data_IF_116396842689
#
_entry.id   IF_116396842689
#
_cell.length_a   1.000
_cell.length_b   1.000
_cell.length_c   1.000
_cell.angle_alpha   90.00
_cell.angle_beta   90.00
_cell.angle_gamma   90.00
#
_symmetry.space_group_name_H-M   'P 1'
#
loop_
_entity.id
_entity.type
_entity.pdbx_description
1 polymer ?
#
# COMPACT_ATOMS: atom_id res chain seq x y z
N UNK A 1 31.37 5.03 31.90
CA UNK A 1 32.16 4.54 30.70
C UNK A 1 32.90 2.96 31.04
N UNK A 2 32.82 2.50 30.48
CA UNK A 2 32.95 0.68 30.14
C UNK A 2 34.59 0.60 29.87
N UNK A 3 35.23 -0.06 30.99
CA UNK A 3 36.41 -0.47 30.82
C UNK A 3 37.22 -1.53 31.23
N UNK A 4 37.80 -2.19 30.22
CA UNK A 4 38.55 -1.62 29.08
C UNK A 4 37.50 -1.17 27.97
N UNK A 5 38.18 -0.46 27.23
CA UNK A 5 36.88 -0.08 25.80
C UNK A 5 37.04 -1.17 24.84
N UNK A 6 37.46 -2.02 24.96
CA UNK A 6 37.29 -3.59 24.55
C UNK A 6 36.61 -4.62 24.78
N UNK A 7 35.97 -4.29 26.08
CA UNK A 7 35.29 -5.38 27.57
C UNK A 7 34.29 -6.04 25.98
N UNK A 8 33.48 -5.30 25.61
CA UNK A 8 32.28 -5.82 24.61
C UNK A 8 32.79 -7.24 24.13
N UNK A 9 34.12 -6.94 23.28
CA UNK A 9 35.03 -7.87 22.05
C UNK A 9 35.37 -8.88 23.50
N UNK A 10 36.14 -8.38 24.23
CA UNK A 10 36.74 -9.55 25.50
C UNK A 10 35.43 -10.36 25.99
N UNK A 11 34.20 -9.96 25.99
CA UNK A 11 33.78 -11.06 26.70
C UNK A 11 32.62 -11.62 25.40
N UNK A 12 33.14 -11.23 23.77
CA UNK A 12 32.30 -11.83 23.45
C UNK A 12 30.56 -11.54 23.02
N UNK A 13 30.45 -10.17 23.38
CA UNK A 13 29.40 -9.79 23.48
C UNK A 13 29.14 -9.36 22.29
N UNK A 14 29.98 -8.75 21.60
CA UNK A 14 29.85 -8.21 19.93
C UNK A 14 29.30 -9.74 19.24
N UNK A 15 29.81 -11.27 19.39
CA UNK A 15 29.16 -11.88 18.71
C UNK A 15 27.66 -11.96 18.78
N UNK A 16 27.07 -12.06 20.38
CA UNK A 16 25.65 -12.45 20.67
C UNK A 16 24.89 -10.91 20.27
N UNK A 17 25.58 -9.86 19.83
CA UNK A 17 24.63 -8.61 19.60
C UNK A 17 24.33 -8.97 18.02
N UNK A 18 25.40 -9.60 17.39
CA UNK A 18 25.10 -9.94 15.53
C UNK A 18 24.32 -11.05 15.61
N UNK A 19 24.22 -12.51 16.66
CA UNK A 19 23.63 -13.41 16.22
C UNK A 19 21.89 -12.51 16.76
N UNK A 20 21.52 -11.92 17.68
CA UNK A 20 20.46 -11.34 18.10
C UNK A 20 19.96 -10.18 17.40
N UNK A 21 20.87 -9.47 15.90
CA UNK A 21 20.68 -8.96 15.19
C UNK A 21 20.00 -9.67 13.45
N UNK A 22 20.50 -10.69 13.57
CA UNK A 22 19.92 -12.18 13.08
C UNK A 22 18.53 -11.98 12.96
N UNK A 23 18.49 -12.95 14.63
CA UNK A 23 17.07 -12.90 14.72
C UNK A 23 16.27 -12.15 14.94
N UNK A 24 16.29 -11.04 14.89
CA UNK A 24 15.25 -10.09 14.52
C UNK A 24 14.34 -9.86 13.66
N UNK A 25 13.18 -10.40 13.93
CA UNK A 25 12.45 -9.82 12.84
C UNK A 25 11.78 -8.20 12.36
N UNK A 26 12.49 -7.74 12.87
CA UNK A 26 12.33 -6.28 11.90
C UNK A 26 13.79 -5.40 12.08
N UNK A 27 13.44 -4.64 11.36
CA UNK A 27 14.34 -3.18 11.14
C UNK A 27 14.21 -2.17 12.67
N UNK A 28 13.34 -2.45 13.01
CA UNK A 28 12.97 -1.59 14.34
C UNK A 28 13.56 -2.48 15.95
N UNK A 29 13.42 -3.78 15.48
CA UNK A 29 14.21 -4.85 16.66
C UNK A 29 16.05 -4.75 16.50
N UNK A 30 16.24 -4.54 14.71
CA UNK A 30 17.82 -4.62 14.51
C UNK A 30 18.42 -2.88 15.60
N UNK A 31 17.41 -2.25 15.14
CA UNK A 31 17.86 -0.39 15.19
C UNK A 31 18.06 -0.41 16.50
N UNK A 32 17.16 -1.29 17.66
CA UNK A 32 17.02 -1.65 18.93
C UNK A 32 18.20 -2.61 19.93
N UNK A 33 18.61 -2.94 18.94
CA UNK A 33 20.10 -3.91 19.60
C UNK A 33 21.10 -3.06 19.84
N UNK A 34 21.15 -2.24 18.52
CA UNK A 34 22.21 -1.19 18.15
C UNK A 34 22.16 -0.26 18.96
N UNK A 35 21.14 0.16 19.99
CA UNK A 35 21.17 0.53 21.27
C UNK A 35 21.63 -0.12 22.34
N UNK A 36 21.44 -1.26 22.71
CA UNK A 36 21.63 -1.99 23.67
C UNK A 36 22.99 -1.55 24.57
N UNK A 37 23.01 -1.48 25.72
CA UNK A 37 24.11 -0.74 26.40
C UNK A 37 24.03 -1.72 27.54
N UNK A 38 25.29 -2.15 28.12
CA UNK A 38 25.69 -2.68 29.68
C UNK A 38 25.02 -1.70 31.10
N UNK A 39 24.22 -2.23 31.56
CA UNK A 39 24.18 -1.38 32.90
C UNK A 39 24.16 -2.12 33.65
N UNK A 40 24.84 -0.98 35.03
CA UNK A 40 25.56 -1.83 36.42
C UNK A 40 23.85 -1.40 37.46
N UNK A 41 23.28 -0.85 37.03
CA UNK A 41 21.79 -1.11 37.68
C UNK A 41 21.05 -2.48 37.85
N UNK A 42 21.32 -2.57 39.01
CA UNK A 42 20.37 -4.00 39.58
C UNK A 42 19.05 -3.92 38.86
N UNK A 43 18.05 -3.13 39.05
CA UNK A 43 16.85 -2.74 38.64
C UNK A 43 16.80 -2.62 37.21
N UNK A 44 17.29 -2.27 36.75
CA UNK A 44 17.22 -2.07 35.08
C UNK A 44 17.65 -3.59 34.66
N UNK A 45 18.40 -4.52 35.26
CA UNK A 45 18.89 -5.92 34.70
C UNK A 45 17.79 -6.67 35.44
N UNK A 46 17.12 -6.58 36.68
CA UNK A 46 16.37 -7.59 36.86
C UNK A 46 15.00 -7.71 36.10
N UNK A 47 14.27 -6.13 35.50
CA UNK A 47 13.65 -5.84 35.28
C UNK A 47 13.90 -6.56 33.41
N UNK A 48 14.85 -6.21 32.48
CA UNK A 48 15.19 -6.55 31.52
C UNK A 48 14.95 -8.39 31.63
N UNK A 49 16.05 -8.76 32.29
CA UNK A 49 15.94 -10.37 32.54
C UNK A 49 14.86 -11.00 33.13
N UNK A 50 13.25 -10.22 33.75
CA UNK A 50 11.87 -10.68 33.37
C UNK A 50 11.43 -10.69 32.17
N UNK A 51 11.43 -9.66 31.57
CA UNK A 51 11.02 -9.13 30.21
C UNK A 51 11.47 -10.12 29.37
N UNK A 52 12.50 -10.41 29.31
CA UNK A 52 13.24 -11.82 28.79
C UNK A 52 12.48 -12.84 29.31
N UNK A 53 12.20 -13.31 30.21
CA UNK A 53 11.80 -14.85 30.48
C UNK A 53 10.07 -15.16 30.75
N UNK A 54 8.99 -13.43 30.82
CA UNK A 54 8.46 -13.57 29.92
C UNK A 54 7.84 -13.92 28.47
N UNK A 55 8.73 -13.45 27.63
CA UNK A 55 8.76 -13.28 26.20
C UNK A 55 9.41 -14.93 25.26
N UNK A 56 10.21 -15.39 26.43
CA UNK A 56 10.63 -16.93 26.39
C UNK A 56 9.20 -17.83 26.68
N UNK A 57 8.83 -17.75 27.35
CA UNK A 57 7.39 -18.42 28.01
C UNK A 57 6.36 -18.45 26.84
N UNK A 58 6.22 -16.96 26.37
CA UNK A 58 5.54 -16.94 25.29
C UNK A 58 5.64 -17.51 24.17
N UNK A 59 6.64 -17.32 23.92
CA UNK A 59 7.84 -18.57 22.69
C UNK A 59 7.29 -20.10 22.83
N UNK A 60 7.62 -20.34 24.28
CA UNK A 60 7.76 -21.81 24.53
C UNK A 60 6.21 -22.32 24.82
N UNK A 61 5.09 -21.76 25.28
CA UNK A 61 4.06 -22.56 25.18
C UNK A 61 3.19 -22.12 23.80
N UNK A 62 3.99 -21.80 22.78
CA UNK A 62 3.92 -21.75 21.43
C UNK A 62 1.75 -20.59 21.56
N UNK A 63 1.75 -19.57 22.16
CA UNK A 63 1.01 -18.23 22.44
C UNK A 63 0.87 -17.87 21.42
N UNK A 64 -0.63 -17.85 20.27
CA UNK A 64 -0.78 -16.91 19.45
C UNK A 64 -0.19 -15.70 19.82
N UNK A 65 1.33 -14.92 19.89
CA UNK A 65 1.78 -13.44 19.69
C UNK A 65 1.93 -12.96 18.63
N UNK A 66 1.52 -12.14 18.28
CA UNK A 66 1.46 -11.22 16.69
C UNK A 66 3.06 -11.18 16.56
N UNK A 67 3.22 -11.42 15.52
CA UNK A 67 4.95 -11.38 15.16
C UNK A 67 4.99 -11.04 13.84
N UNK A 68 3.88 -10.12 13.35
CA UNK A 68 4.22 -9.18 11.74
C UNK A 68 3.93 -8.44 11.28
N UNK A 69 4.20 -7.38 10.73
CA UNK A 69 4.24 -6.16 10.39
C UNK A 69 4.60 -5.15 11.34
N UNK A 70 5.72 -5.34 12.21
CA UNK A 70 6.65 -4.55 12.99
C UNK A 70 7.37 -3.49 11.87
N UNK A 71 6.49 -2.74 10.84
CA UNK A 71 7.02 -1.63 10.29
C UNK A 71 7.52 -0.22 10.91
N UNK A 72 8.75 -0.17 10.04
CA UNK A 72 8.90 0.85 10.70
C UNK A 72 8.01 2.45 9.89
N UNK A 73 8.00 3.29 10.97
CA UNK A 73 6.90 4.13 10.24
C UNK A 73 7.71 5.69 10.46
N UNK A 74 8.82 5.50 11.51
CA UNK A 74 9.65 6.48 11.19
C UNK A 74 9.72 7.60 10.24
N UNK A 75 10.14 7.16 9.06
CA UNK A 75 10.44 8.05 7.95
C UNK A 75 9.02 8.79 7.56
N UNK A 76 7.88 7.97 7.64
CA UNK A 76 6.65 8.59 7.39
C UNK A 76 6.15 9.53 8.19
N UNK A 77 6.72 9.91 9.48
CA UNK A 77 6.37 11.29 10.29
C UNK A 77 7.18 12.14 10.02
N UNK A 78 8.02 12.48 9.11
CA UNK A 78 8.97 13.29 8.36
C UNK A 78 8.09 13.73 7.41
N UNK A 79 7.65 13.13 6.74
CA UNK A 79 6.68 13.14 5.52
C UNK A 79 5.18 14.31 6.08
N UNK A 80 3.87 13.55 6.61
CA UNK A 80 3.30 14.30 7.31
C UNK A 80 3.38 15.10 7.98
N UNK A 81 5.08 15.75 8.57
CA UNK A 81 4.52 17.25 9.23
C UNK A 81 4.77 18.31 8.25
N UNK A 82 5.17 18.05 6.46
CA UNK A 82 4.91 18.99 5.65
C UNK A 82 3.77 19.19 5.37
N UNK A 83 2.91 20.44 5.27
CA UNK A 83 1.90 21.15 5.05
C UNK A 83 1.50 20.56 3.70
N UNK A 84 -0.21 20.23 3.15
CA UNK A 84 -0.42 19.75 2.06
C UNK A 84 0.36 18.66 1.81
N UNK A 85 1.03 17.83 2.19
CA UNK A 85 1.36 16.69 2.26
C UNK A 85 0.67 15.71 2.28
N UNK A 86 1.01 14.40 1.98
CA UNK A 86 -0.35 12.81 2.21
C UNK A 86 0.92 12.00 1.86
N UNK A 87 0.02 10.62 2.42
CA UNK A 87 0.79 9.52 2.30
C UNK A 87 0.11 8.88 0.93
N UNK A 88 0.88 7.78 -0.05
CA UNK A 88 0.51 7.28 -0.93
C UNK A 88 -0.45 5.93 -0.19
N UNK A 89 -0.88 5.47 -0.98
CA UNK A 89 -2.04 4.14 -0.57
C UNK A 89 -1.03 2.92 0.07
N UNK A 90 0.38 2.76 -0.79
CA UNK A 90 1.19 1.79 -0.09
C UNK A 90 1.47 2.23 1.44
N UNK A 91 1.81 3.36 2.09
CA UNK A 91 2.35 3.89 2.87
C UNK A 91 1.25 3.84 4.24
N UNK A 92 0.06 4.64 3.20
CA UNK A 92 -1.15 4.23 4.86
C UNK A 92 -1.18 2.89 4.85
N UNK A 93 -0.99 1.72 3.85
CA UNK A 93 -1.44 0.75 4.20
C UNK A 93 -0.30 0.20 5.19
N UNK A 94 0.77 0.42 5.40
CA UNK A 94 1.66 0.17 6.36
C UNK A 94 1.74 0.56 7.51
N UNK A 95 0.97 1.93 7.69
CA UNK A 95 0.06 2.34 9.16
C UNK A 95 -1.17 1.33 9.43
N UNK A 96 -1.40 1.01 8.74
CA UNK A 96 -2.75 0.57 8.91
C UNK A 96 -2.45 -0.87 9.39
N UNK A 97 -1.78 -1.99 9.00
CA UNK A 97 -0.96 -2.69 9.23
C UNK A 97 -0.35 -2.57 10.56
N UNK A 98 0.70 -1.79 10.85
CA UNK A 98 1.03 -1.59 11.90
C UNK A 98 -0.13 -1.17 13.30
N UNK A 99 -0.73 -0.57 13.01
CA UNK A 99 -2.18 -0.60 13.83
C UNK A 99 -2.76 -1.68 14.35
N UNK A 100 -3.12 -2.49 13.31
CA UNK A 100 -3.62 -3.72 13.61
C UNK A 100 -2.50 -4.75 13.90
N UNK A 101 -1.63 -4.42 14.00
CA UNK A 101 -0.16 -5.48 15.11
C UNK A 101 -0.39 -4.96 16.45
N UNK A 102 -0.37 -3.48 16.68
CA UNK A 102 -0.20 -2.84 17.53
C UNK A 102 -1.70 -2.99 18.91
N UNK A 103 -2.66 -3.11 18.18
CA UNK A 103 -4.14 -3.42 18.70
C UNK A 103 -4.03 -4.65 19.34
N UNK A 104 -3.24 -5.92 18.31
CA UNK A 104 -3.50 -7.10 19.11
C UNK A 104 -2.51 -7.16 20.06
N UNK A 105 -1.22 -6.59 19.99
CA UNK A 105 -0.38 -6.67 21.24
C UNK A 105 -0.58 -5.75 22.08
N UNK A 106 -1.45 -5.09 22.39
CA UNK A 106 -2.20 -4.60 23.25
C UNK A 106 -3.24 -5.58 23.80
N UNK A 107 -4.32 -6.11 23.40
CA UNK A 107 -5.09 -7.09 23.23
C UNK A 107 -4.99 -8.16 24.41
N UNK A 108 -3.66 -8.96 23.48
CA UNK A 108 -3.17 -10.05 23.82
C UNK A 108 -2.34 -9.75 25.18
N UNK A 109 -1.90 -8.57 26.01
CA UNK A 109 -1.11 -8.43 26.89
C UNK A 109 -2.34 -7.78 28.39
N UNK A 110 -3.21 -7.30 27.76
CA UNK A 110 -4.31 -6.76 28.03
C UNK A 110 -5.09 -8.48 29.19
N UNK A 111 -5.27 -9.44 28.32
CA UNK A 111 -5.82 -10.71 28.23
C UNK A 111 -5.23 -11.59 29.41
N UNK A 112 -3.53 -11.11 28.95
CA UNK A 112 -2.50 -12.28 29.55
C UNK A 112 -1.86 -11.47 30.72
N UNK A 113 -2.39 -10.30 31.27
CA UNK A 113 -1.63 -9.77 32.33
C UNK A 113 -1.17 -10.63 33.37
N UNK A 114 -2.13 -11.43 34.32
CA UNK A 114 -1.65 -12.16 35.13
C UNK A 114 -0.38 -12.87 34.84
N UNK A 115 -0.52 -13.93 33.84
CA UNK A 115 0.70 -14.10 33.42
C UNK A 115 1.52 -13.50 33.01
N UNK A 116 1.75 -12.44 32.44
CA UNK A 116 2.58 -11.90 31.66
C UNK A 116 3.05 -10.08 32.58
N UNK A 117 3.06 -10.23 33.66
CA UNK A 117 2.44 -8.79 34.23
C UNK A 117 4.21 -7.53 33.46
N UNK A 118 5.46 -8.21 33.76
CA UNK A 118 6.06 -7.35 33.75
C UNK A 118 6.35 -6.78 32.31
N UNK A 119 5.89 -7.80 30.79
CA UNK A 119 5.75 -6.98 29.24
C UNK A 119 4.13 -6.21 29.77
N UNK A 120 3.73 -6.29 30.59
CA UNK A 120 2.03 -5.47 30.40
C UNK A 120 2.54 -4.16 30.57
N UNK A 121 3.68 -4.35 31.40
CA UNK A 121 4.00 -3.11 31.53
C UNK A 121 4.20 -2.20 30.94
N UNK A 122 5.12 -2.38 29.20
CA UNK A 122 5.42 -1.92 28.38
C UNK A 122 4.01 -1.15 27.91
N UNK A 123 2.98 -1.69 27.92
CA UNK A 123 1.97 -1.50 27.50
C UNK A 123 1.60 0.05 27.87
N UNK A 124 0.91 0.28 29.39
CA UNK A 124 0.78 1.69 29.50
C UNK A 124 0.94 2.87 29.36
N UNK A 125 2.18 3.35 28.77
CA UNK A 125 2.12 4.43 28.21
C UNK A 125 1.73 4.94 26.78
N UNK A 126 0.98 3.48 26.20
CA UNK A 126 0.64 3.49 24.59
C UNK A 126 -0.75 4.33 24.70
N UNK A 127 -0.71 4.94 24.09
CA UNK A 127 -2.14 5.59 23.92
C UNK A 127 -3.13 5.29 22.64
N UNK A 128 -3.41 4.42 22.64
CA UNK A 128 -4.05 4.02 21.18
C UNK A 128 -5.35 4.45 20.96
N UNK A 129 -5.10 5.39 19.57
CA UNK A 129 -6.75 5.56 19.01
C UNK A 129 -7.29 4.74 18.47
N UNK A 130 -8.33 4.39 18.82
CA UNK A 130 -8.99 2.91 17.79
C UNK A 130 -9.84 3.65 16.59
N UNK A 131 -10.33 5.24 16.92
CA UNK A 131 -11.11 6.07 15.61
C UNK A 131 -10.22 5.64 14.76
N UNK A 132 -8.80 6.28 14.67
CA UNK A 132 -8.09 6.24 13.49
C UNK A 132 -7.93 4.97 12.64
N UNK A 133 -7.92 3.50 13.92
CA UNK A 133 -7.81 2.48 12.93
C UNK A 133 -9.03 2.16 12.13
N UNK A 134 -10.41 2.51 12.91
CA UNK A 134 -11.54 2.33 12.42
C UNK A 134 -11.71 2.90 11.03
N UNK A 135 -11.45 4.27 11.02
CA UNK A 135 -11.44 5.51 10.38
C UNK A 135 -10.36 5.24 8.88
N UNK A 136 -9.91 4.89 8.87
CA UNK A 136 -9.05 4.20 7.83
C UNK A 136 -9.30 2.54 7.36
N UNK A 137 -9.84 1.85 8.23
CA UNK A 137 -10.57 0.79 7.73
C UNK A 137 -11.89 0.91 6.85
N UNK A 138 -12.29 2.19 7.25
CA UNK A 138 -13.55 2.39 6.40
C UNK A 138 -12.92 2.60 5.12
N UNK A 139 -12.14 3.41 4.47
CA UNK A 139 -11.34 3.93 3.61
C UNK A 139 -10.80 2.89 2.72
N UNK A 140 -9.70 2.19 3.37
CA UNK A 140 -8.92 0.97 2.57
C UNK A 140 -9.65 -0.29 2.31
N UNK A 141 -9.88 -1.29 1.49
CA UNK A 141 -9.99 -2.54 1.70
C UNK A 141 -8.62 -3.52 2.50
N UNK A 142 -8.79 -4.38 2.37
CA UNK A 142 -8.14 -5.26 2.74
C UNK A 142 -6.34 -5.20 2.70
N UNK A 143 -6.37 -5.23 0.95
CA UNK A 143 -5.41 -5.12 -0.01
C UNK A 143 -4.74 -3.70 0.34
N UNK A 144 -5.17 -3.50 1.14
CA UNK A 144 -4.68 -1.55 1.13
C UNK A 144 -5.42 -0.39 0.13
N UNK A 145 -6.12 -1.08 -1.35
CA UNK A 145 -6.37 -0.16 -2.36
C UNK A 145 -7.51 0.60 -1.48
N UNK A 146 -7.56 2.20 -2.18
CA UNK A 146 -8.62 2.85 -1.50
C UNK A 146 -10.14 2.44 -2.09
N UNK A 147 -10.99 2.43 -1.04
CA UNK A 147 -12.36 1.81 -1.52
C UNK A 147 -13.20 2.84 -2.34
N UNK A 148 -14.05 2.08 -3.49
CA UNK A 148 -14.88 3.34 -4.40
C UNK A 148 -15.62 4.98 -3.37
N UNK A 149 -15.94 4.08 -2.30
CA UNK A 149 -16.97 4.97 -1.43
C UNK A 149 -15.46 5.43 -0.36
N UNK A 150 -14.71 5.38 -0.49
CA UNK A 150 -13.94 6.11 0.27
C UNK A 150 -14.30 7.89 0.83
N UNK A 151 -14.84 8.40 0.01
CA UNK A 151 -15.88 9.66 -0.15
C UNK A 151 -17.24 9.32 -1.03
N UNK A 152 -17.77 10.50 -0.94
CA UNK A 152 -18.91 10.32 -1.56
C UNK A 152 -18.41 10.85 -2.97
N UNK A 153 -17.58 12.29 -2.99
CA UNK A 153 -17.33 13.03 -4.32
C UNK A 153 -16.26 11.92 -4.88
N UNK A 154 -15.39 10.98 -4.50
CA UNK A 154 -14.64 9.78 -5.45
C UNK A 154 -15.64 8.98 -5.82
N UNK A 155 -16.92 8.66 -4.84
CA UNK A 155 -17.88 7.66 -5.48
C UNK A 155 -18.70 8.01 -6.71
N UNK A 156 -19.01 9.16 -6.07
CA UNK A 156 -19.73 10.00 -7.67
C UNK A 156 -18.82 10.06 -9.22
N UNK A 157 -17.69 10.77 -8.65
CA UNK A 157 -16.93 10.61 -10.45
C UNK A 157 -16.45 9.17 -10.53
N UNK A 158 -15.93 8.09 -9.64
CA UNK A 158 -15.82 6.41 -10.06
C UNK A 158 -16.78 5.82 -10.71
N UNK A 159 -18.26 6.45 -10.38
CA UNK A 159 -19.28 5.92 -10.95
C UNK A 159 -19.76 6.81 -12.56
N UNK A 160 -19.27 8.08 -12.31
CA UNK A 160 -18.86 8.61 -13.53
C UNK A 160 -18.14 8.08 -14.93
N UNK A 161 -16.99 7.83 -14.46
CA UNK A 161 -16.45 7.42 -14.94
C UNK A 161 -16.90 5.89 -15.74
N UNK A 162 -17.19 4.88 -15.21
CA UNK A 162 -17.44 3.74 -15.49
C UNK A 162 -19.41 3.74 -16.14
N UNK A 163 -19.88 5.34 -16.21
CA UNK A 163 -20.95 5.34 -17.10
C UNK A 163 -20.66 5.25 -18.13
N UNK A 164 -19.97 6.32 -17.83
CA UNK A 164 -19.26 7.12 -19.31
C UNK A 164 -18.05 6.06 -20.13
N UNK A 165 -17.48 5.61 -19.80
CA UNK A 165 -17.05 3.95 -19.75
C UNK A 165 -17.47 3.36 -21.10
N UNK A 166 -18.85 2.86 -19.95
CA UNK A 166 -19.74 2.15 -20.93
C UNK A 166 -21.06 2.45 -21.95
N UNK A 167 -20.75 3.62 -22.00
CA UNK A 167 -21.35 4.81 -22.91
C UNK A 167 -20.65 4.76 -24.35
N UNK A 168 -19.23 5.34 -24.02
CA UNK A 168 -18.01 4.82 -25.02
C UNK A 168 -18.26 3.78 -25.62
N UNK A 169 -17.84 2.68 -24.58
CA UNK A 169 -18.04 1.38 -25.99
C UNK A 169 -19.06 1.09 -26.44
N UNK A 170 -20.24 1.04 -26.16
CA UNK A 170 -21.35 0.95 -26.82
C UNK A 170 -21.12 1.89 -28.29
N UNK A 171 -20.74 3.53 -28.22
CA UNK A 171 -20.92 4.12 -29.22
C UNK A 171 -19.89 3.12 -30.44
N UNK A 172 -18.30 2.92 -29.73
CA UNK A 172 -17.32 2.64 -30.47
C UNK A 172 -17.91 0.92 -31.05
N UNK A 173 -18.39 0.06 -30.55
CA UNK A 173 -18.82 -1.11 -30.81
C UNK A 173 -20.01 -1.21 -31.87
N UNK A 174 -20.63 -0.25 -32.24
CA UNK A 174 -21.38 0.58 -32.95
C UNK A 174 -20.95 0.77 -34.47
N UNK A 175 -19.76 1.52 -34.50
CA UNK A 175 -18.62 2.04 -35.03
C UNK A 175 -18.01 0.71 -35.61
N UNK A 176 -17.33 0.51 -34.55
CA UNK A 176 -16.65 -0.99 -35.32
C UNK A 176 -16.83 -1.78 -35.98
N UNK A 177 -18.54 -2.19 -35.92
CA UNK A 177 -18.98 -3.16 -36.61
C UNK A 177 -19.39 -2.64 -38.00
N UNK A 178 -19.67 -1.34 -38.24
CA UNK A 178 -20.23 -0.72 -39.54
C UNK A 178 -18.32 -0.63 -40.25
N UNK A 179 -17.51 -0.41 -39.71
CA UNK A 179 -16.17 -0.07 -40.32
C UNK A 179 -15.57 -1.79 -40.51
N UNK A 180 -16.25 -2.77 -40.01
CA UNK A 180 -15.85 -3.88 -40.17
C UNK A 180 -16.49 -4.68 -41.45
N UNK A 181 -18.08 -4.06 -41.46
CA UNK A 181 -19.02 -4.57 -42.88
C UNK A 181 -18.17 -3.89 -43.94
N UNK A 182 -17.86 -2.61 -43.80
CA UNK A 182 -16.79 -1.89 -45.05
C UNK A 182 -15.84 -2.15 -45.45
N UNK A 183 -15.22 -3.22 -44.63
CA UNK A 183 -13.70 -3.58 -44.90
C UNK A 183 -12.34 -2.76 -44.64
N UNK A 184 -12.93 -1.56 -43.47
CA UNK A 184 -11.91 -0.50 -43.45
C UNK A 184 -10.90 -0.94 -41.84
N UNK A 185 -11.94 -1.56 -41.09
CA UNK A 185 -11.13 -2.28 -40.08
C UNK A 185 -10.73 -3.98 -39.98
N UNK A 186 -9.44 -4.18 -39.96
CA UNK A 186 -9.08 -6.16 -39.98
C UNK A 186 -10.17 -6.48 -38.98
N UNK A 187 -10.42 -8.04 -39.57
CA UNK A 187 -11.65 -8.91 -38.55
C UNK A 187 -11.01 -8.97 -37.43
N UNK A 188 -10.09 -9.49 -36.76
CA UNK A 188 -9.17 -9.85 -36.24
C UNK A 188 -9.03 -8.98 -34.80
N UNK A 189 -9.21 -7.09 -35.18
CA UNK A 189 -9.23 -6.27 -34.03
C UNK A 189 -9.91 -6.20 -33.14
N UNK A 190 -9.87 -5.38 -32.27
CA UNK A 190 -11.06 -5.18 -31.83
C UNK A 190 -10.63 -3.38 -30.96
N UNK A 191 -11.61 -2.76 -30.26
CA UNK A 191 -11.87 -1.21 -29.39
C UNK A 191 -10.57 -1.39 -28.84
N UNK A 192 -9.31 -0.33 -28.78
CA UNK A 192 -7.93 -0.33 -28.22
C UNK A 192 -7.71 0.74 -26.84
N UNK A 193 -6.94 0.71 -26.70
CA UNK A 193 -7.09 2.17 -25.75
C UNK A 193 -5.68 2.75 -26.37
N UNK A 194 -5.16 3.88 -26.73
CA UNK A 194 -4.18 4.55 -27.12
C UNK A 194 -3.80 5.94 -26.24
N UNK A 195 -2.70 5.96 -25.13
CA UNK A 195 -2.72 7.40 -24.89
C UNK A 195 -4.21 7.78 -23.50
N UNK A 196 -4.33 6.91 -23.15
CA UNK A 196 -5.60 7.05 -22.26
C UNK A 196 -6.97 6.88 -22.80
N UNK A 197 -7.12 6.78 -24.08
CA UNK A 197 -8.16 6.83 -24.87
C UNK A 197 -8.62 5.86 -25.49
N UNK A 198 -9.82 5.38 -25.35
CA UNK A 198 -10.68 4.18 -26.75
C UNK A 198 -10.57 5.08 -27.70
N UNK A 199 -9.91 4.30 -28.73
CA UNK A 199 -9.79 4.28 -29.96
C UNK A 199 -10.08 2.63 -31.21
N UNK A 200 -10.51 2.88 -32.40
CA UNK A 200 -10.59 1.82 -32.92
C UNK A 200 -9.52 1.73 -34.01
N UNK A 201 -9.17 0.21 -34.66
CA UNK A 201 -8.20 0.36 -35.29
C UNK A 201 -8.94 0.54 -36.62
N UNK A 202 -8.02 1.32 -37.56
CA UNK A 202 -8.42 1.41 -39.15
C UNK A 202 -7.41 1.16 -40.23
N UNK A 203 -7.68 0.18 -41.17
CA UNK A 203 -6.73 0.26 -42.56
C UNK A 203 -6.19 1.65 -42.63
N UNK A 204 -4.44 1.94 -42.81
CA UNK A 204 -4.25 3.01 -43.22
C UNK A 204 -4.81 3.62 -44.59
N UNK A 205 -4.90 2.89 -45.36
CA UNK A 205 -5.86 3.12 -46.40
C UNK A 205 -6.98 3.68 -46.66
N UNK A 206 -7.41 3.71 -45.22
CA UNK A 206 -9.21 3.87 -45.76
C UNK A 206 -9.06 4.93 -44.31
N UNK A 207 -7.86 5.30 -43.59
CA UNK A 207 -8.14 6.38 -42.55
C UNK A 207 -8.67 7.39 -43.10
N UNK A 208 -9.07 8.00 -44.24
CA UNK A 208 -9.61 9.12 -44.92
C UNK A 208 -11.07 8.95 -44.72
N UNK A 209 -11.91 7.74 -44.82
CA UNK A 209 -13.27 7.54 -44.63
C UNK A 209 -14.12 7.10 -43.50
N UNK A 210 -13.12 6.81 -42.31
CA UNK A 210 -13.78 7.06 -40.90
C UNK A 210 -13.10 8.69 -40.30
N UNK A 211 -13.84 9.14 -40.42
CA UNK A 211 -14.12 10.91 -39.62
C UNK A 211 -13.65 10.67 -38.07
N UNK A 212 -12.14 11.22 -37.75
CA UNK A 212 -11.68 11.24 -36.73
C UNK A 212 -10.32 11.49 -36.42
N UNK A 213 -9.79 11.41 -35.29
CA UNK A 213 -8.30 11.75 -35.09
C UNK A 213 -7.39 10.68 -34.40
N UNK A 214 -6.59 10.61 -34.99
CA UNK A 214 -5.58 9.62 -34.79
C UNK A 214 -4.22 9.91 -33.68
N UNK A 215 -4.30 8.48 -32.80
CA UNK A 215 -4.00 8.59 -31.65
C UNK A 215 -2.45 7.73 -31.92
N UNK A 216 -1.95 7.17 -32.79
CA UNK A 216 -0.93 6.25 -33.17
C UNK A 216 -0.96 5.67 -34.44
N UNK A 217 -0.35 4.99 -34.95
CA UNK A 217 0.18 4.04 -36.21
C UNK A 217 0.59 2.57 -35.43
N UNK A 218 0.32 1.67 -36.22
CA UNK A 218 1.02 0.23 -35.75
C UNK A 218 2.53 0.43 -35.75
N UNK A 219 3.17 -0.66 -35.43
CA UNK A 219 4.93 -1.09 -35.91
C UNK A 219 4.77 -0.94 -37.40
N UNK A 220 3.99 -1.55 -38.09
CA UNK A 220 3.74 -2.07 -39.52
C UNK A 220 3.34 -0.76 -40.27
N UNK A 221 2.76 0.07 -39.85
CA UNK A 221 2.20 1.50 -40.35
C UNK A 221 0.50 1.08 -41.37
N UNK A 222 0.27 -0.44 -41.05
CA UNK A 222 -0.83 -0.62 -41.76
C UNK A 222 -2.20 -0.76 -41.18
N UNK A 223 -2.35 -0.03 -39.55
CA UNK A 223 -3.01 0.23 -39.13
C UNK A 223 -3.30 1.67 -38.50
N UNK A 224 -4.04 2.72 -38.69
CA UNK A 224 -4.09 3.47 -37.84
C UNK A 224 -4.80 3.45 -36.68
N UNK A 225 -4.76 3.58 -35.46
CA UNK A 225 -5.45 3.87 -34.00
C UNK A 225 -6.33 5.53 -34.50
N UNK A 226 -7.71 5.51 -34.60
CA UNK A 226 -8.45 6.41 -34.95
C UNK A 226 -9.46 6.42 -33.58
N UNK A 227 -9.93 8.01 -32.94
CA UNK A 227 -10.67 8.25 -32.45
C UNK A 227 -11.88 9.12 -33.13
N UNK A 228 -12.61 8.05 -33.42
CA UNK A 228 -14.04 8.83 -34.06
C UNK A 228 -14.44 9.80 -33.57
N UNK A 229 -15.10 11.12 -34.57
CA UNK A 229 -15.68 12.78 -34.34
C UNK A 229 -16.72 12.30 -33.37
N UNK A 230 -17.69 11.08 -33.54
CA UNK A 230 -19.15 11.01 -32.52
C UNK A 230 -18.70 10.74 -30.97
N UNK A 231 -17.11 10.09 -30.72
CA UNK A 231 -17.11 10.00 -29.21
C UNK A 231 -15.81 10.50 -28.67
N UNK A 232 -15.60 11.82 -29.22
CA UNK A 232 -14.23 12.59 -29.11
C UNK A 232 -14.91 12.98 -27.80
N UNK A 233 -16.09 13.85 -27.41
CA UNK A 233 -16.91 14.39 -26.52
C UNK A 233 -16.85 13.60 -25.21
N UNK A 234 -17.01 12.32 -25.41
CA UNK A 234 -17.46 11.12 -24.06
C UNK A 234 -15.80 10.68 -23.93
N UNK A 235 -14.61 10.73 -24.57
CA UNK A 235 -13.39 10.34 -24.64
C UNK A 235 -13.00 11.48 -23.38
N UNK A 236 -13.37 12.66 -24.04
CA UNK A 236 -12.97 13.51 -23.10
C UNK A 236 -13.61 14.14 -21.59
N UNK A 237 -14.55 13.81 -21.54
CA UNK A 237 -15.40 13.35 -20.37
C UNK A 237 -15.16 12.50 -19.45
N UNK A 238 -14.37 11.22 -19.75
CA UNK A 238 -13.73 10.14 -19.24
C UNK A 238 -12.66 10.78 -18.72
N UNK A 239 -11.75 11.17 -19.39
CA UNK A 239 -10.52 11.94 -19.18
C UNK A 239 -10.21 13.01 -18.11
N UNK A 240 -11.15 13.88 -18.14
CA UNK A 240 -11.98 14.96 -17.14
C UNK A 240 -12.57 14.21 -15.74
N UNK A 241 -12.95 13.05 -15.65
CA UNK A 241 -13.43 12.79 -14.45
C UNK A 241 -12.35 11.42 -13.98
N UNK A 242 -11.18 11.07 -14.65
CA UNK A 242 -10.39 10.47 -14.68
C UNK A 242 -8.86 11.42 -13.89
N UNK A 243 -9.05 13.00 -14.48
CA UNK A 243 -8.16 13.56 -13.60
C UNK A 243 -9.20 13.87 -12.34
N UNK A 244 -10.08 13.84 -12.16
CA UNK A 244 -10.71 14.73 -10.76
C UNK A 244 -10.68 13.53 -9.69
N UNK A 245 -10.94 12.32 -10.12
CA UNK A 245 -10.44 11.15 -9.45
C UNK A 245 -8.88 11.12 -8.38
#
# INVERSE_FOLDING_TARGET
MLYPSNLEVKLGFDKIRELLKEACESNLGKNFVDKVKFSADKQNVEMWLSQTDEFVRIISSQELFPNSNYIDLSPLFGKIRVDNSYLLEEELFDVILSLKTLDKCLDFFQQKREDYPVLSELTYPIVFDEDLLWSLARVFDERGKLKDNASDRLHEIRKGILSEKQRLRRVLDNIISRTKKDGFTPDDVSITIRNGRMVIPVLAEYKRRVKGFIHGESATGQTVYLEPTEVFAINNEVQELEYAE
#
